data_IF_434081425570
#
_entry.id   IF_434081425570
#
_cell.length_a   1.000
_cell.length_b   1.000
_cell.length_c   1.000
_cell.angle_alpha   90.00
_cell.angle_beta   90.00
_cell.angle_gamma   90.00
#
_symmetry.space_group_name_H-M   'P 1'
#
loop_
_entity.id
_entity.type
_entity.pdbx_description
1 polymer ?
#
# COMPACT_ATOMS: atom_id res chain seq x y z
N UNK A 1 4.60 -18.86 -0.56
CA UNK A 1 3.28 -17.77 -0.61
C UNK A 1 2.94 -17.67 0.38
N UNK A 2 2.86 -15.95 0.95
CA UNK A 2 2.54 -15.60 2.25
C UNK A 2 0.95 -14.45 2.09
N UNK A 3 0.08 -15.69 2.21
CA UNK A 3 -1.30 -14.64 2.77
C UNK A 3 -1.40 -13.73 3.83
N UNK A 4 -2.23 -12.85 3.37
CA UNK A 4 -2.11 -12.05 4.30
C UNK A 4 -3.68 -11.39 4.42
N UNK A 5 -4.52 -11.34 4.44
CA UNK A 5 -5.58 -11.02 5.11
C UNK A 5 -5.52 -9.79 5.55
N UNK A 6 -6.00 -8.36 4.91
CA UNK A 6 -5.13 -7.01 5.29
C UNK A 6 -6.78 -6.28 5.33
N UNK A 7 -7.42 -6.11 6.83
CA UNK A 7 -8.48 -5.11 7.21
C UNK A 7 -8.35 -3.96 6.46
N UNK A 8 -6.86 -3.19 6.85
CA UNK A 8 -6.34 -2.38 6.66
C UNK A 8 -5.79 -1.73 5.20
N UNK A 9 -6.35 -0.78 4.97
CA UNK A 9 -5.38 -0.39 3.40
C UNK A 9 -3.98 0.43 3.87
N UNK A 10 -3.51 0.54 4.85
CA UNK A 10 -2.07 1.32 5.09
C UNK A 10 -1.42 -0.05 5.40
N UNK A 11 -1.92 -0.92 6.19
CA UNK A 11 -1.19 -2.19 6.70
C UNK A 11 -0.78 -2.88 5.39
N UNK A 12 -1.65 -2.74 4.27
CA UNK A 12 -1.22 -3.30 2.83
C UNK A 12 -0.02 -2.98 2.35
N UNK A 13 0.32 -1.32 2.42
CA UNK A 13 0.93 -0.33 1.66
C UNK A 13 2.49 -0.92 2.89
N UNK A 14 2.43 -0.86 3.97
CA UNK A 14 3.75 -0.77 4.60
C UNK A 14 4.13 -2.29 4.07
N UNK A 15 3.12 -3.68 4.06
CA UNK A 15 3.60 -4.84 3.82
C UNK A 15 4.71 -5.05 2.88
N UNK A 16 3.60 -4.49 1.62
CA UNK A 16 3.99 -4.23 0.38
C UNK A 16 5.63 -3.43 0.30
N UNK A 17 5.50 -2.06 0.91
CA UNK A 17 6.72 -1.78 0.78
C UNK A 17 8.09 -2.60 2.46
N UNK A 18 7.99 -3.33 2.83
CA UNK A 18 8.84 -4.10 3.87
C UNK A 18 9.25 -5.40 3.03
N UNK A 19 8.10 -5.81 2.14
CA UNK A 19 8.37 -7.49 1.20
C UNK A 19 9.31 -6.70 0.10
N UNK A 20 8.88 -5.75 -0.73
CA UNK A 20 9.67 -4.95 -1.50
C UNK A 20 11.38 -4.93 -1.06
N UNK A 21 11.13 -4.02 0.23
CA UNK A 21 12.49 -4.01 0.56
C UNK A 21 13.16 -4.90 0.75
N UNK A 22 12.93 -5.69 1.70
CA UNK A 22 13.26 -7.02 1.99
C UNK A 22 14.31 -7.93 0.16
N UNK A 23 13.31 -7.91 -0.58
CA UNK A 23 13.30 -8.84 -1.00
C UNK A 23 13.90 -8.49 -3.02
N UNK A 24 13.91 -7.43 -3.29
CA UNK A 24 13.53 -6.50 -4.50
C UNK A 24 13.18 -7.33 -5.55
N UNK A 25 12.01 -7.79 -5.37
CA UNK A 25 10.95 -8.35 -6.42
C UNK A 25 9.73 -7.86 -6.26
N UNK A 26 9.32 -7.94 -7.98
CA UNK A 26 7.90 -7.49 -8.11
C UNK A 26 7.25 -8.38 -7.06
N UNK A 27 5.92 -7.56 -6.51
CA UNK A 27 5.26 -8.39 -6.08
C UNK A 27 3.61 -8.13 -6.42
N UNK A 28 2.67 -9.13 -6.35
CA UNK A 28 1.20 -9.45 -7.03
C UNK A 28 0.51 -9.65 -6.17
N UNK A 29 -0.19 -9.05 -5.46
CA UNK A 29 -1.34 -9.40 -4.91
C UNK A 29 -2.46 -10.00 -5.66
N UNK A 30 -2.63 -11.73 -4.54
CA UNK A 30 -3.11 -12.36 -5.15
C UNK A 30 -4.71 -12.73 -4.46
N UNK A 31 -4.61 -12.21 -3.68
CA UNK A 31 -6.13 -12.29 -2.75
C UNK A 31 -6.22 -10.55 -1.58
N UNK A 32 -6.93 -10.00 -2.41
CA UNK A 32 -7.65 -8.83 -1.19
C UNK A 32 -9.42 -8.70 -1.52
N UNK A 33 -9.70 -8.76 -0.30
CA UNK A 33 -11.09 -8.94 -0.15
C UNK A 33 -11.60 -8.83 1.51
N UNK A 34 -12.93 -8.04 1.48
CA UNK A 34 -13.36 -7.67 2.72
C UNK A 34 -15.00 -8.73 2.80
N UNK A 35 -14.57 -9.99 3.78
CA UNK A 35 -16.20 -10.62 4.11
C UNK A 35 -16.59 -10.11 5.11
N UNK A 36 -18.06 -9.94 4.71
CA UNK A 36 -19.10 -9.23 5.61
C UNK A 36 -20.48 -10.04 4.89
N UNK A 37 -21.61 -9.84 5.95
CA UNK A 37 -22.57 -10.37 5.55
C UNK A 37 -23.84 -9.63 5.10
N UNK A 38 -24.41 -9.84 3.50
CA UNK A 38 -24.58 -9.30 2.64
C UNK A 38 -25.78 -9.28 3.26
N UNK A 39 -27.07 -8.32 2.58
CA UNK A 39 -28.48 -8.14 2.50
C UNK A 39 -29.00 -8.62 1.39
N UNK A 40 -29.84 -9.36 0.77
CA UNK A 40 -30.47 -9.36 0.15
C UNK A 40 -32.11 -8.80 0.06
N UNK A 41 -32.31 -7.48 -0.69
CA UNK A 41 -33.45 -6.53 -1.08
C UNK A 41 -34.36 -7.39 -1.67
N UNK A 42 -35.37 -6.61 -1.39
CA UNK A 42 -36.76 -7.24 -2.23
C UNK A 42 -36.85 -7.14 -3.45
N UNK A 43 -35.97 -6.63 -4.54
CA UNK A 43 -35.74 -6.50 -5.75
C UNK A 43 -34.67 -7.30 -6.24
N UNK A 44 -34.14 -8.17 -5.34
CA UNK A 44 -32.96 -8.92 -5.44
C UNK A 44 -31.48 -8.02 -5.74
N UNK A 45 -31.29 -6.92 -5.44
CA UNK A 45 -29.71 -6.00 -4.99
C UNK A 45 -29.61 -6.35 -3.79
N UNK A 46 -28.26 -6.10 -3.73
CA UNK A 46 -27.43 -5.96 -2.02
C UNK A 46 -26.92 -4.80 -2.77
N UNK A 47 -26.53 -3.59 -1.51
CA UNK A 47 -26.11 -2.48 -1.45
C UNK A 47 -24.76 -2.70 -0.80
N UNK A 48 -23.63 -2.92 -1.57
CA UNK A 48 -22.50 -3.13 -0.73
C UNK A 48 -21.33 -2.41 -1.05
N UNK A 49 -21.87 -0.96 -0.57
CA UNK A 49 -21.12 0.10 0.06
C UNK A 49 -19.91 0.31 0.49
N UNK A 50 -20.26 -0.85 1.67
CA UNK A 50 -18.58 -0.91 2.47
C UNK A 50 -17.82 -1.75 1.67
N UNK A 51 -18.05 -2.64 1.04
CA UNK A 51 -17.11 -3.29 -0.13
C UNK A 51 -16.77 -2.28 -1.18
N UNK A 52 -17.31 -1.27 -1.46
CA UNK A 52 -16.87 -0.68 -2.27
C UNK A 52 -15.99 0.47 -1.94
N UNK A 53 -15.85 0.88 -0.49
CA UNK A 53 -15.33 1.75 0.36
C UNK A 53 -13.64 0.88 0.69
N UNK A 54 -13.95 -0.38 1.01
CA UNK A 54 -13.16 -1.04 1.17
C UNK A 54 -12.02 -1.33 -0.09
N UNK A 55 -12.52 -1.63 -1.25
CA UNK A 55 -11.40 -1.87 -2.34
C UNK A 55 -11.24 0.18 -2.43
N UNK A 56 -12.08 0.69 -2.43
CA UNK A 56 -11.34 2.35 -3.06
C UNK A 56 -9.95 2.80 -1.84
N UNK A 57 -10.37 2.55 -0.64
CA UNK A 57 -9.02 2.71 0.36
C UNK A 57 -8.18 2.21 -0.10
N UNK A 58 -7.94 0.64 -0.63
CA UNK A 58 -7.07 -0.12 -0.74
C UNK A 58 -6.38 0.35 -2.15
N UNK A 59 -6.91 0.59 -3.02
CA UNK A 59 -6.13 0.74 -4.32
C UNK A 59 -5.95 2.07 -3.95
N UNK A 60 -6.45 3.25 -3.46
CA UNK A 60 -5.79 4.25 -2.66
C UNK A 60 -4.42 4.87 -1.94
N UNK A 61 -4.51 3.64 -1.25
CA UNK A 61 -3.16 3.42 -0.16
C UNK A 61 -2.06 3.21 -1.50
N UNK A 62 -2.15 2.33 -2.64
CA UNK A 62 -1.44 1.40 -3.40
C UNK A 62 -1.34 2.44 -4.52
N UNK A 63 -1.63 3.85 -5.00
CA UNK A 63 -0.90 4.58 -5.67
C UNK A 63 -0.43 5.55 -5.11
N UNK A 64 -0.32 5.97 -3.92
CA UNK A 64 0.33 6.68 -2.98
C UNK A 64 1.50 6.88 -2.75
N UNK A 65 2.41 7.48 -3.32
CA UNK A 65 4.05 7.52 -3.32
C UNK A 65 4.33 8.12 -2.33
N UNK A 66 4.88 7.60 -0.61
CA UNK A 66 4.55 7.84 0.59
C UNK A 66 6.43 7.25 1.08
N UNK A 67 7.19 6.80 -0.03
CA UNK A 67 8.55 6.35 0.60
C UNK A 67 9.57 7.40 0.60
N UNK A 68 10.53 7.20 1.77
CA UNK A 68 11.48 7.78 1.39
C UNK A 68 12.24 7.61 0.16
N UNK A 69 12.17 6.62 -0.35
CA UNK A 69 12.84 6.38 -2.23
C UNK A 69 11.60 7.04 -3.04
N UNK A 70 12.17 7.79 -3.74
CA UNK A 70 11.44 7.76 -5.09
C UNK A 70 11.85 6.78 -6.20
N UNK A 71 10.61 6.29 -6.60
CA UNK A 71 10.54 5.09 -7.55
C UNK A 71 9.98 5.38 -8.80
N UNK A 72 10.83 5.55 -10.31
CA UNK A 72 10.39 6.11 -11.19
C UNK A 72 9.71 5.01 -12.22
N UNK A 73 8.22 5.30 -11.87
CA UNK A 73 7.11 4.50 -12.53
C UNK A 73 6.10 5.58 -12.42
N UNK A 74 4.99 5.38 -13.35
CA UNK A 74 4.25 6.64 -13.32
C UNK A 74 2.70 5.31 -13.45
N UNK A 75 1.23 6.06 -13.08
CA UNK A 75 0.09 5.17 -13.42
C UNK A 75 0.19 4.64 -14.38
N UNK A 76 0.74 4.97 -15.38
CA UNK A 76 0.27 4.45 -16.71
C UNK A 76 1.17 3.10 -16.75
N UNK A 77 1.82 3.29 -16.11
CA UNK A 77 2.86 1.18 -15.81
C UNK A 77 4.44 1.56 -16.78
N UNK A 78 4.31 3.61 -17.57
CA UNK A 78 5.72 3.70 -17.84
C UNK A 78 6.74 4.01 -16.65
N UNK A 79 8.07 3.79 -17.02
CA UNK A 79 8.92 4.32 -15.91
C UNK A 79 10.25 2.71 -16.19
N UNK A 80 11.19 3.65 -15.65
CA UNK A 80 12.70 2.75 -15.46
C UNK A 80 12.46 1.35 -14.23
N UNK A 81 11.92 2.01 -13.37
CA UNK A 81 11.84 1.67 -12.05
C UNK A 81 13.34 1.95 -11.29
N UNK A 82 13.40 2.73 -11.67
CA UNK A 82 15.62 2.66 -10.96
C UNK A 82 14.83 3.70 -9.22
N UNK A 83 15.58 3.48 -8.97
CA UNK A 83 14.91 4.18 -7.20
C UNK A 83 15.99 4.75 -6.83
N UNK A 84 15.56 6.20 -6.26
CA UNK A 84 16.01 7.64 -5.79
C UNK A 84 15.95 8.48 -4.86
N UNK A 85 17.12 7.74 -3.61
CA UNK A 85 16.69 9.05 -2.46
C UNK A 85 16.40 10.12 -2.20
N UNK A 86 14.82 10.31 -1.57
CA UNK A 86 14.68 11.58 -1.23
C UNK A 86 15.33 12.25 -0.09
N UNK A 87 15.32 13.71 -0.24
CA UNK A 87 15.63 14.35 0.68
C UNK A 87 15.02 14.06 1.84
N UNK A 88 14.30 13.31 2.09
CA UNK A 88 13.27 12.92 3.28
C UNK A 88 14.19 11.93 4.40
N UNK A 89 15.25 11.31 2.86
CA UNK A 89 15.16 9.40 3.55
C UNK A 89 16.65 9.83 4.12
N UNK A 90 17.42 11.00 3.91
CA UNK A 90 18.86 11.27 4.56
C UNK A 90 18.76 12.09 6.14
N UNK A 91 17.30 12.69 6.33
CA UNK A 91 16.63 13.54 7.19
C UNK A 91 15.80 12.57 8.24
N UNK A 92 15.77 11.24 7.73
CA UNK A 92 15.02 10.39 8.91
C UNK A 92 16.42 9.66 9.20
N UNK A 93 17.26 9.29 8.52
CA UNK A 93 18.21 8.67 8.92
C UNK A 93 19.54 9.19 10.27
N UNK A 94 18.72 10.65 9.50
CA UNK A 94 19.63 11.61 10.98
C UNK A 94 19.10 11.48 12.32
N UNK A 95 17.38 11.70 11.91
CA UNK A 95 16.46 10.86 13.20
C UNK A 95 16.62 10.19 13.76
N UNK A 96 16.76 8.71 13.23
CA UNK A 96 17.22 7.47 13.57
C UNK A 96 18.60 7.72 13.91
N UNK A 97 19.42 8.02 14.07
CA UNK A 97 21.10 8.52 14.47
C UNK A 97 21.29 9.28 16.03
N UNK A 98 20.28 9.89 15.35
CA UNK A 98 20.14 10.76 16.88
C UNK A 98 19.34 10.38 18.34
N UNK A 99 18.73 9.47 18.02
CA UNK A 99 17.55 8.47 18.22
C UNK A 99 16.06 9.63 19.17
N UNK A 100 16.03 10.34 17.63
CA UNK A 100 14.96 11.14 17.54
C UNK A 100 15.30 12.76 18.47
N UNK A 101 16.65 13.16 19.33
CA UNK A 101 16.96 14.46 19.68
C UNK A 101 17.03 15.21 18.45
N UNK A 102 17.80 14.95 17.34
CA UNK A 102 17.77 16.04 15.87
C UNK A 102 16.71 15.80 15.02
N UNK A 103 15.58 16.68 15.21
CA UNK A 103 13.90 16.38 14.30
C UNK A 103 14.57 18.46 12.93
#
# INVERSE_FOLDING_TARGET
MIQAILIDAQGLRITMHQLYDRYQKPLFIVENGLGAADTLNEDFSVDDDYRIAYLKAHIEEMKKRYGFIYVDKDNSGGGSLERYRKKSFEWYKRVIGSNGEEL
#
